data_IF_108781245660
#
_entry.id   IF_108781245660
#
_cell.length_a   1.000
_cell.length_b   1.000
_cell.length_c   1.000
_cell.angle_alpha   90.00
_cell.angle_beta   90.00
_cell.angle_gamma   90.00
#
_symmetry.space_group_name_H-M   'P 1'
#
loop_
_entity.id
_entity.type
_entity.pdbx_description
1 polymer ?
#
# COMPACT_ATOMS: atom_id res chain seq x y z
N UNK A 1 0.71 25.11 -28.27
CA UNK A 1 0.82 23.75 -28.57
C UNK A 1 -0.37 23.53 -27.16
N UNK A 2 -1.54 22.99 -27.59
CA UNK A 2 -2.76 22.69 -26.84
C UNK A 2 -3.12 21.57 -26.20
N UNK A 3 -2.52 21.72 -24.87
CA UNK A 3 -2.02 20.77 -24.29
C UNK A 3 -3.74 20.41 -23.57
N UNK A 4 -4.32 19.03 -25.00
CA UNK A 4 -5.71 18.26 -24.81
C UNK A 4 -5.82 17.58 -23.63
N UNK A 5 -5.76 18.10 -22.36
CA UNK A 5 -6.21 17.15 -20.85
C UNK A 5 -7.29 16.41 -21.76
N UNK A 6 -7.03 15.06 -21.47
CA UNK A 6 -7.34 13.78 -22.36
C UNK A 6 -8.52 13.57 -21.65
N UNK A 7 -9.57 13.47 -21.93
CA UNK A 7 -10.96 13.15 -21.48
C UNK A 7 -11.10 11.90 -21.16
N UNK A 8 -10.22 11.09 -21.42
CA UNK A 8 -10.16 9.40 -21.01
C UNK A 8 -10.06 8.64 -20.01
N UNK A 9 -10.82 7.99 -19.31
CA UNK A 9 -10.44 7.44 -18.29
C UNK A 9 -9.25 6.74 -18.03
N UNK A 10 -8.63 6.36 -17.50
CA UNK A 10 -7.43 5.55 -17.32
C UNK A 10 -7.80 4.14 -17.01
N UNK A 11 -8.58 3.56 -16.85
CA UNK A 11 -9.20 2.50 -16.10
C UNK A 11 -10.18 1.54 -17.57
N UNK A 12 -11.15 2.41 -17.99
CA UNK A 12 -12.00 1.66 -18.68
C UNK A 12 -12.14 2.19 -20.55
N UNK A 13 -11.32 3.31 -20.32
CA UNK A 13 -10.79 4.10 -21.35
C UNK A 13 -12.11 4.55 -22.63
N UNK A 14 -12.96 4.78 -21.85
CA UNK A 14 -14.10 5.62 -22.13
C UNK A 14 -14.10 7.66 -22.01
N UNK A 15 -14.46 8.17 -23.37
CA UNK A 15 -14.40 9.35 -22.91
C UNK A 15 -15.66 10.04 -22.24
N UNK A 16 -15.18 10.49 -20.86
CA UNK A 16 -15.92 11.21 -19.98
C UNK A 16 -15.62 12.09 -19.16
N UNK A 17 -16.14 12.71 -18.01
CA UNK A 17 -15.58 13.61 -16.81
C UNK A 17 -14.59 12.93 -16.21
N UNK A 18 -13.31 12.96 -16.33
CA UNK A 18 -12.35 12.37 -15.30
C UNK A 18 -11.64 13.10 -13.79
N UNK A 19 -11.31 13.20 -12.78
CA UNK A 19 -10.53 13.59 -11.94
C UNK A 19 -9.36 12.65 -11.47
N UNK A 20 -8.50 13.20 -10.61
CA UNK A 20 -7.61 12.46 -9.78
C UNK A 20 -8.39 11.80 -8.68
N UNK A 21 -7.99 10.35 -8.69
CA UNK A 21 -8.94 9.82 -7.44
C UNK A 21 -7.74 9.33 -6.21
N UNK A 22 -7.77 9.50 -5.16
CA UNK A 22 -6.95 8.78 -4.11
C UNK A 22 -7.99 8.05 -3.18
N UNK A 23 -6.58 6.95 -3.62
CA UNK A 23 -7.41 5.95 -2.68
C UNK A 23 -5.88 5.43 -1.92
N UNK A 24 -5.91 5.05 -0.59
CA UNK A 24 -4.52 4.07 0.46
C UNK A 24 -4.00 3.72 -0.71
N UNK A 25 -2.38 3.68 -0.28
CA UNK A 25 -1.60 2.35 -0.48
C UNK A 25 -2.33 1.20 -0.62
N UNK A 26 -2.39 0.94 0.39
CA UNK A 26 -3.12 -0.58 0.58
C UNK A 26 -4.26 -0.48 -0.20
N UNK A 27 -5.54 0.41 -0.42
CA UNK A 27 -6.51 -0.27 -1.68
C UNK A 27 -5.86 -0.30 -2.48
N UNK A 28 -4.71 0.61 -3.26
CA UNK A 28 -4.17 0.35 -4.82
C UNK A 28 -3.66 -0.80 -4.83
N UNK A 29 -2.94 -1.29 -4.12
CA UNK A 29 -2.36 -2.78 -3.84
C UNK A 29 -3.21 -3.74 -3.81
N UNK A 30 -4.62 -4.14 -2.76
CA UNK A 30 -5.23 -4.99 -3.56
C UNK A 30 -5.74 -4.65 -4.28
N UNK A 31 -6.64 -3.51 -5.42
CA UNK A 31 -7.00 -3.31 -6.55
C UNK A 31 -5.89 -3.97 -7.84
N UNK A 32 -4.78 -3.81 -7.43
CA UNK A 32 -3.59 -4.42 -8.35
C UNK A 32 -3.95 -5.86 -8.44
N UNK A 33 -3.57 -6.44 -7.07
CA UNK A 33 -3.78 -7.74 -6.56
C UNK A 33 -4.64 -8.59 -7.34
N UNK A 34 -6.02 -8.21 -6.99
CA UNK A 34 -7.52 -8.40 -7.69
C UNK A 34 -7.06 -8.23 -8.82
N UNK A 35 -6.38 -7.68 -9.85
CA UNK A 35 -6.61 -7.64 -11.42
C UNK A 35 -7.75 -6.71 -11.83
N UNK A 36 -8.00 -5.77 -10.71
CA UNK A 36 -8.60 -4.64 -11.64
C UNK A 36 -8.39 -3.77 -11.94
N UNK A 37 -6.69 -3.39 -11.95
CA UNK A 37 -6.10 -1.83 -12.10
C UNK A 37 -4.81 -2.53 -12.16
N UNK A 38 -3.74 -2.04 -13.55
CA UNK A 38 -2.34 -2.19 -13.92
C UNK A 38 -1.86 -1.14 -12.84
N UNK A 39 -0.73 -1.45 -12.47
CA UNK A 39 0.00 -0.33 -11.10
C UNK A 39 0.46 0.93 -12.20
N UNK A 40 0.54 0.96 -13.82
CA UNK A 40 0.42 2.69 -14.03
C UNK A 40 -0.85 3.16 -14.02
N UNK A 41 -1.49 2.84 -13.95
CA UNK A 41 -3.12 3.10 -13.76
C UNK A 41 -3.73 3.87 -12.26
N UNK A 42 -2.15 3.47 -11.66
CA UNK A 42 -2.42 3.60 -9.91
C UNK A 42 -2.16 5.66 -9.95
N UNK A 43 -3.10 6.06 -9.51
CA UNK A 43 -2.71 7.95 -9.22
C UNK A 43 -3.48 8.61 -10.50
N UNK A 44 -3.49 7.88 -11.74
CA UNK A 44 -4.19 8.49 -12.68
C UNK A 44 -5.67 8.76 -12.96
N UNK A 45 -5.95 9.31 -13.87
CA UNK A 45 -7.25 10.22 -13.29
C UNK A 45 -8.40 9.07 -14.26
N UNK A 46 -9.43 8.83 -13.48
CA UNK A 46 -10.40 8.24 -13.70
C UNK A 46 -12.27 9.21 -13.66
N UNK A 47 -12.96 8.71 -14.34
CA UNK A 47 -14.54 8.98 -14.10
C UNK A 47 -14.94 8.63 -13.13
N UNK A 48 -16.37 8.59 -12.96
CA UNK A 48 -16.77 8.45 -11.43
C UNK A 48 -17.83 7.11 -11.42
N UNK A 49 -17.58 6.47 -12.39
CA UNK A 49 -18.06 5.29 -12.43
C UNK A 49 -17.50 4.23 -12.13
N UNK A 50 -16.01 3.85 -13.01
CA UNK A 50 -14.97 2.95 -12.34
C UNK A 50 -14.69 3.51 -10.61
N UNK A 51 -14.40 4.84 -10.21
CA UNK A 51 -13.97 4.97 -8.80
C UNK A 51 -15.53 4.47 -7.74
N UNK A 52 -16.49 4.68 -8.27
CA UNK A 52 -17.54 3.98 -7.69
C UNK A 52 -17.38 2.43 -7.39
N UNK A 53 -17.49 2.19 -8.60
CA UNK A 53 -17.54 0.13 -8.82
C UNK A 53 -16.19 -0.01 -7.64
N UNK A 54 -14.92 0.72 -8.29
CA UNK A 54 -13.40 0.02 -7.37
C UNK A 54 -14.08 0.45 -5.52
N UNK A 55 -15.04 1.52 -5.15
CA UNK A 55 -14.98 2.18 -3.82
C UNK A 55 -16.03 0.55 -3.72
N UNK A 56 -16.80 0.25 -3.86
CA UNK A 56 -17.23 -0.63 -3.51
C UNK A 56 -17.11 -1.85 -3.42
N UNK A 57 -16.33 -2.77 -4.36
CA UNK A 57 -15.25 -3.41 -4.21
C UNK A 57 -14.41 -3.65 -3.12
N UNK A 58 -13.90 -2.10 -2.39
CA UNK A 58 -13.13 -2.03 -1.49
C UNK A 58 -13.35 -2.40 -0.35
N UNK A 59 -15.20 -2.25 -0.18
CA UNK A 59 -15.99 -1.95 0.94
C UNK A 59 -16.43 -3.70 1.01
N UNK A 60 -16.95 -4.38 -0.04
CA UNK A 60 -16.92 -5.69 0.38
C UNK A 60 -16.01 -6.56 0.39
N UNK A 61 -15.01 -6.41 0.34
CA UNK A 61 -13.54 -6.85 -0.01
C UNK A 61 -12.56 -6.53 1.63
N UNK A 62 -13.09 -5.48 2.28
CA UNK A 62 -12.44 -4.75 3.38
C UNK A 62 -11.57 -4.88 4.16
N UNK A 63 -12.05 -6.55 4.41
CA UNK A 63 -11.39 -7.20 5.65
C UNK A 63 -9.70 -7.90 4.66
N UNK A 64 -9.73 -8.16 3.65
CA UNK A 64 -8.85 -8.26 2.38
C UNK A 64 -8.00 -7.72 2.34
N UNK A 65 -8.46 -6.13 2.39
CA UNK A 65 -7.28 -4.50 2.15
C UNK A 65 -7.19 -4.88 3.55
N UNK A 66 -7.42 -5.47 4.50
CA UNK A 66 -6.25 -5.20 5.97
C UNK A 66 -5.15 -6.11 6.14
N UNK A 67 -5.36 -6.94 5.03
CA UNK A 67 -3.82 -7.93 5.26
C UNK A 67 -3.17 -7.45 4.37
N UNK A 68 -3.22 -6.30 3.35
CA UNK A 68 -1.88 -5.67 2.55
C UNK A 68 -1.58 -4.60 3.45
N UNK A 69 -2.51 -3.83 4.42
CA UNK A 69 -2.06 -3.04 5.71
C UNK A 69 -1.02 -3.67 6.50
N UNK A 70 -1.43 -4.83 7.17
CA UNK A 70 -0.77 -5.56 7.93
C UNK A 70 0.68 -5.94 7.38
N UNK A 71 0.81 -6.69 6.21
CA UNK A 71 2.21 -6.98 5.93
C UNK A 71 3.09 -6.20 5.50
N UNK A 72 2.59 -4.56 5.65
CA UNK A 72 3.65 -3.71 5.39
C UNK A 72 3.97 -2.86 7.13
N UNK A 73 3.31 -3.50 8.20
CA UNK A 73 3.27 -3.14 9.63
C UNK A 73 4.05 -4.26 9.90
N UNK A 74 4.98 -5.43 9.64
CA UNK A 74 5.70 -6.99 9.50
C UNK A 74 7.17 -6.69 9.48
N UNK A 75 7.35 -5.64 8.31
CA UNK A 75 8.88 -4.96 8.04
C UNK A 75 9.13 -4.03 9.56
N UNK A 76 8.06 -3.62 9.75
CA UNK A 76 8.37 -2.55 11.22
C UNK A 76 8.94 -3.34 12.39
N UNK A 77 8.66 -4.27 12.58
CA UNK A 77 8.58 -4.95 14.05
C UNK A 77 9.70 -5.53 13.82
N UNK A 78 9.98 -6.39 12.60
CA UNK A 78 11.58 -6.95 12.49
C UNK A 78 12.61 -6.28 12.43
N UNK A 79 12.31 -5.10 12.26
CA UNK A 79 13.74 -3.79 12.62
C UNK A 79 13.69 -3.31 13.70
N UNK A 80 12.85 -3.49 14.85
CA UNK A 80 13.20 -2.99 16.03
C UNK A 80 13.46 -4.21 17.34
N UNK A 81 13.97 -5.70 16.75
CA UNK A 81 14.28 -6.39 17.37
C UNK A 81 15.60 -7.15 17.66
N UNK A 82 16.42 -5.72 16.82
CA UNK A 82 17.72 -6.38 16.41
C UNK A 82 18.92 -5.35 17.08
N UNK A 83 17.85 -3.99 17.85
CA UNK A 83 18.44 -3.12 18.51
C UNK A 83 18.55 -3.45 19.99
N UNK A 84 18.10 -4.63 20.35
CA UNK A 84 18.09 -4.74 21.89
C UNK A 84 19.10 -5.98 22.26
N UNK A 85 20.00 -6.40 21.71
CA UNK A 85 21.26 -7.90 21.77
C UNK A 85 22.65 -6.96 22.08
N UNK A 86 22.70 -6.35 22.44
CA UNK A 86 24.38 -5.37 22.91
C UNK A 86 24.29 -5.26 24.39
N UNK A 87 23.68 -6.04 25.54
CA UNK A 87 24.11 -5.61 26.45
C UNK A 87 23.95 -6.46 27.70
N UNK A 88 24.87 -7.91 27.58
CA UNK A 88 24.84 -8.46 28.36
C UNK A 88 25.95 -9.16 28.53
N UNK A 89 27.12 -9.46 28.29
CA UNK A 89 28.59 -10.08 28.20
C UNK A 89 29.79 -9.39 28.56
N UNK A 90 29.52 -8.66 30.13
CA UNK A 90 30.99 -8.68 30.78
C UNK A 90 30.28 -9.19 32.24
N UNK A 91 30.41 -10.28 32.74
CA UNK A 91 30.02 -10.55 34.25
C UNK A 91 30.21 -12.30 34.13
N UNK A 92 31.80 -12.04 33.79
CA UNK A 92 33.07 -13.51 34.16
C UNK A 92 34.44 -12.98 34.50
N UNK A 93 34.61 -13.61 35.76
CA UNK A 93 36.06 -13.46 36.59
C UNK A 93 37.13 -12.14 36.84
N UNK A 94 36.15 -12.52 38.60
CA UNK A 94 37.58 -12.92 39.45
C UNK A 94 37.17 -13.05 40.22
N UNK A 95 36.87 -14.37 41.12
CA UNK A 95 37.19 -14.81 42.20
C UNK A 95 37.86 -16.25 42.53
N UNK A 96 39.66 -15.67 42.45
CA UNK A 96 40.58 -17.23 43.27
C UNK A 96 41.78 -16.50 43.17
N UNK A 97 42.25 -17.06 44.55
CA UNK A 97 44.18 -17.00 44.94
C UNK A 97 44.10 -15.53 45.45
N UNK A 98 44.96 -15.65 46.43
CA UNK A 98 45.03 -16.57 47.85
C UNK A 98 45.11 -16.26 49.13
#
# INVERSE_FOLDING_TARGET
>A
MNNSAQNRCAVCDEERKIARREFSPHAWTALTVWGEVQSAQSGQAMCNSCYSDFRDLLIERSNEVELYAANSLSDLAAVHDLAGYRANENGAKSQIAS
#
